data_IF_803843115061
#
_entry.id   IF_803843115061
#
_cell.length_a   1.000
_cell.length_b   1.000
_cell.length_c   1.000
_cell.angle_alpha   90.00
_cell.angle_beta   90.00
_cell.angle_gamma   90.00
#
_symmetry.space_group_name_H-M   'P 1'
#
loop_
_entity.id
_entity.type
_entity.pdbx_description
1 polymer ?
#
# COMPACT_ATOMS: atom_id res chain seq x y z
N UNK A 1 32.90 -11.78 -59.35
CA UNK A 1 33.07 -10.34 -58.43
C UNK A 1 32.26 -9.62 -59.32
N UNK A 2 31.22 -8.38 -59.63
CA UNK A 2 31.00 -7.50 -60.28
C UNK A 2 32.22 -6.83 -61.34
N UNK A 3 32.46 -6.85 -62.54
CA UNK A 3 33.28 -6.40 -63.19
C UNK A 3 32.90 -5.21 -64.01
N UNK A 4 31.38 -4.80 -63.81
CA UNK A 4 30.56 -3.39 -64.66
C UNK A 4 31.40 -2.43 -63.67
N UNK A 5 32.24 -1.26 -64.05
CA UNK A 5 32.51 -0.14 -63.36
C UNK A 5 30.99 1.10 -63.11
N UNK A 6 30.05 0.53 -63.97
CA UNK A 6 29.23 1.62 -63.82
C UNK A 6 28.50 1.12 -62.87
N UNK A 7 27.95 -0.51 -62.06
CA UNK A 7 27.08 -0.85 -61.06
C UNK A 7 27.89 -0.50 -59.56
N UNK A 8 26.60 -0.86 -58.48
CA UNK A 8 27.35 0.11 -57.23
C UNK A 8 27.78 -0.54 -56.83
N UNK A 9 27.97 -2.02 -56.97
CA UNK A 9 29.04 -3.37 -56.36
C UNK A 9 30.56 -3.47 -56.95
N UNK A 10 30.35 -2.51 -58.04
CA UNK A 10 31.66 -2.73 -58.60
C UNK A 10 32.63 -3.36 -58.04
N UNK A 11 34.01 -4.44 -58.77
CA UNK A 11 34.74 -4.89 -57.80
C UNK A 11 35.92 -4.34 -58.28
N UNK A 12 36.88 -3.62 -58.31
CA UNK A 12 38.21 -3.43 -59.55
C UNK A 12 38.98 -4.93 -59.44
N UNK A 13 39.29 -5.57 -58.95
CA UNK A 13 40.03 -6.38 -58.28
C UNK A 13 39.74 -8.01 -58.85
N UNK A 14 37.84 -8.01 -59.64
CA UNK A 14 36.91 -8.89 -60.30
C UNK A 14 37.96 -9.44 -61.68
N UNK A 15 38.51 -10.56 -62.13
CA UNK A 15 38.49 -10.83 -63.19
C UNK A 15 37.57 -11.19 -64.34
N UNK A 16 36.86 -11.81 -63.26
CA UNK A 16 35.25 -12.79 -63.99
C UNK A 16 33.87 -12.00 -63.99
N UNK A 17 33.26 -11.57 -64.45
CA UNK A 17 31.81 -10.99 -64.10
C UNK A 17 30.88 -13.18 -63.49
N UNK A 18 30.51 -12.90 -62.25
CA UNK A 18 29.55 -13.43 -61.64
C UNK A 18 28.19 -13.46 -61.85
N UNK A 19 28.02 -11.95 -62.44
CA UNK A 19 25.94 -11.79 -62.59
C UNK A 19 25.87 -11.19 -61.66
N UNK A 20 26.66 -10.80 -60.43
CA UNK A 20 26.63 -10.07 -59.36
C UNK A 20 26.27 -8.80 -59.46
N UNK A 21 26.50 -7.84 -60.46
CA UNK A 21 26.41 -6.41 -60.56
C UNK A 21 25.11 -6.18 -60.46
N UNK A 22 24.79 -5.14 -59.47
CA UNK A 22 23.78 -4.13 -59.18
C UNK A 22 23.58 -2.57 -59.91
N UNK A 23 22.61 -2.46 -60.68
CA UNK A 23 22.67 -1.51 -61.14
C UNK A 23 22.72 0.01 -60.57
N UNK A 24 22.94 0.79 -60.38
CA UNK A 24 22.81 2.31 -59.86
C UNK A 24 21.24 2.34 -61.15
N UNK A 25 20.32 2.45 -59.88
CA UNK A 25 18.94 3.49 -60.46
C UNK A 25 18.84 4.38 -59.29
N UNK A 26 19.11 5.70 -59.69
CA UNK A 26 18.99 6.79 -58.94
C UNK A 26 17.68 6.95 -58.59
N UNK A 27 16.71 7.27 -57.14
CA UNK A 27 15.75 7.69 -56.97
C UNK A 27 15.81 7.22 -55.65
N UNK A 28 14.28 8.02 -55.10
CA UNK A 28 14.12 7.98 -53.65
C UNK A 28 14.34 7.09 -53.09
N UNK A 29 15.28 6.99 -52.19
CA UNK A 29 15.46 5.59 -51.39
C UNK A 29 14.59 4.98 -50.02
N UNK A 30 13.80 6.59 -49.42
CA UNK A 30 13.27 6.81 -48.39
C UNK A 30 11.59 6.50 -48.33
N UNK A 31 11.35 4.94 -47.56
CA UNK A 31 10.10 4.97 -47.33
C UNK A 31 8.66 5.62 -47.17
N UNK A 32 9.66 6.86 -46.43
CA UNK A 32 8.74 7.71 -45.93
C UNK A 32 8.20 8.88 -46.78
N UNK A 33 8.78 8.83 -48.16
CA UNK A 33 8.66 9.90 -49.35
C UNK A 33 7.78 9.69 -50.07
N UNK A 34 6.86 10.61 -50.06
CA UNK A 34 5.71 10.91 -51.20
C UNK A 34 6.35 9.94 -52.93
N UNK A 35 7.61 10.10 -52.73
CA UNK A 35 7.73 9.40 -53.96
C UNK A 35 8.95 8.54 -53.80
N UNK A 36 8.71 7.85 -53.11
CA UNK A 36 9.44 6.92 -52.74
C UNK A 36 9.78 5.33 -54.02
N UNK A 37 10.33 5.05 -54.43
CA UNK A 37 11.23 4.10 -55.57
C UNK A 37 11.72 3.12 -54.91
N UNK A 38 10.94 1.57 -54.78
CA UNK A 38 11.22 0.30 -54.24
C UNK A 38 12.70 0.19 -55.59
N UNK A 39 12.73 0.40 -56.66
CA UNK A 39 13.60 0.03 -57.35
C UNK A 39 14.71 0.70 -57.29
N UNK A 40 15.10 1.78 -56.77
CA UNK A 40 15.82 2.55 -56.59
C UNK A 40 17.03 1.99 -56.03
N UNK A 41 18.58 1.90 -56.11
CA UNK A 41 19.57 1.18 -55.39
C UNK A 41 20.32 2.86 -54.81
N UNK A 42 20.31 3.58 -55.43
CA UNK A 42 21.30 5.00 -54.84
C UNK A 42 20.48 6.09 -54.82
N UNK A 43 19.81 6.32 -53.77
CA UNK A 43 19.69 8.00 -53.33
C UNK A 43 20.03 8.93 -54.10
N UNK A 44 19.22 9.83 -54.87
CA UNK A 44 19.59 10.89 -55.74
C UNK A 44 19.28 12.08 -55.21
N UNK A 45 18.71 12.62 -53.72
CA UNK A 45 18.17 13.41 -52.98
C UNK A 45 16.77 14.15 -53.62
N UNK A 46 16.41 13.37 -54.46
CA UNK A 46 15.15 13.74 -54.85
C UNK A 46 13.84 13.41 -54.26
N UNK A 47 14.04 12.83 -52.82
CA UNK A 47 12.97 12.21 -51.73
C UNK A 47 11.99 13.78 -51.64
N UNK A 48 10.57 13.55 -51.90
CA UNK A 48 9.42 14.72 -52.16
C UNK A 48 8.65 14.06 -50.19
N UNK A 49 8.30 14.71 -49.35
CA UNK A 49 8.22 14.61 -48.43
C UNK A 49 7.04 15.09 -48.12
N UNK A 50 5.84 14.88 -47.74
CA UNK A 50 4.78 15.33 -47.31
C UNK A 50 4.58 17.10 -47.26
N UNK A 51 4.72 17.86 -47.84
CA UNK A 51 4.50 19.89 -47.14
C UNK A 51 3.47 19.93 -46.47
N UNK A 52 2.82 18.94 -46.14
CA UNK A 52 1.29 19.39 -45.37
C UNK A 52 1.16 17.89 -44.32
N UNK A 53 0.71 18.32 -43.49
CA UNK A 53 0.03 17.78 -42.27
C UNK A 53 -0.94 16.46 -42.48
N UNK A 54 -0.54 14.98 -43.00
CA UNK A 54 -1.35 14.07 -42.66
C UNK A 54 -2.26 13.44 -42.00
N UNK A 55 -2.21 14.33 -40.04
CA UNK A 55 -3.14 14.04 -39.35
C UNK A 55 -2.78 12.46 -38.92
N UNK A 56 -1.77 11.90 -38.44
CA UNK A 56 -1.81 10.54 -38.08
C UNK A 56 -2.23 10.18 -37.27
N UNK A 57 -2.99 9.28 -37.11
CA UNK A 57 -4.06 8.54 -35.62
C UNK A 57 -2.69 8.85 -34.67
N UNK A 58 -3.02 8.53 -33.91
CA UNK A 58 -1.85 8.16 -32.15
C UNK A 58 -1.64 6.78 -32.27
N UNK A 59 -0.64 6.39 -32.34
CA UNK A 59 0.00 4.59 -31.91
C UNK A 59 0.56 4.70 -30.39
N UNK A 60 1.47 3.45 -29.89
CA UNK A 60 1.76 3.08 -28.75
C UNK A 60 1.19 3.38 -27.69
N UNK A 61 0.02 2.01 -27.57
CA UNK A 61 -0.76 2.59 -26.44
C UNK A 61 -0.07 1.96 -25.46
N UNK A 62 -0.18 2.02 -24.38
CA UNK A 62 -0.05 0.91 -23.35
C UNK A 62 -0.56 1.64 -21.72
N UNK A 63 -0.99 1.15 -21.20
CA UNK A 63 -1.59 1.65 -19.77
C UNK A 63 -0.24 1.25 -18.07
N UNK A 64 -0.63 2.42 -17.56
CA UNK A 64 0.30 2.55 -16.50
C UNK A 64 -0.61 2.94 -15.18
N UNK A 65 -0.28 2.90 -13.81
CA UNK A 65 -0.88 3.33 -12.70
C UNK A 65 -2.17 2.70 -12.39
N UNK A 66 -2.62 1.45 -12.98
CA UNK A 66 -4.11 1.08 -13.35
C UNK A 66 -3.65 0.73 -11.34
N UNK A 67 -4.97 1.33 -10.62
CA UNK A 67 -5.82 0.99 -9.53
C UNK A 67 -7.22 1.16 -9.41
N UNK A 68 -7.92 0.75 -8.40
CA UNK A 68 -9.34 0.71 -8.51
C UNK A 68 -9.79 2.09 -9.02
N UNK A 69 -9.76 2.94 -9.00
CA UNK A 69 -10.08 4.53 -9.20
C UNK A 69 -9.59 5.46 -10.26
N UNK A 70 -8.51 4.73 -11.03
CA UNK A 70 -7.47 5.61 -11.98
C UNK A 70 -7.20 4.75 -12.90
N UNK A 71 -6.32 4.52 -14.27
CA UNK A 71 -5.17 4.72 -15.05
C UNK A 71 -4.72 5.76 -15.56
N UNK A 72 -3.37 5.45 -16.06
CA UNK A 72 -2.45 6.31 -16.84
C UNK A 72 -2.42 5.39 -18.04
N UNK A 73 -3.06 6.27 -19.16
CA UNK A 73 -3.17 5.69 -20.63
C UNK A 73 -1.59 7.07 -20.97
N UNK A 74 -1.04 6.20 -22.02
CA UNK A 74 0.34 6.82 -22.68
C UNK A 74 0.28 6.61 -24.49
N UNK A 75 0.69 7.06 -25.12
CA UNK A 75 0.99 7.16 -26.21
C UNK A 75 2.12 7.79 -27.20
N UNK A 76 2.43 7.15 -28.16
CA UNK A 76 3.86 7.84 -28.64
C UNK A 76 3.50 9.71 -29.23
N UNK A 77 4.57 10.26 -28.69
CA UNK A 77 5.03 11.39 -29.07
C UNK A 77 4.78 11.84 -30.96
N UNK A 78 3.69 12.42 -31.29
CA UNK A 78 3.32 12.11 -32.70
C UNK A 78 4.07 13.65 -33.32
N UNK A 79 4.89 14.56 -32.34
CA UNK A 79 5.63 15.61 -33.00
C UNK A 79 6.03 15.37 -34.17
N UNK A 80 6.23 15.74 -35.45
CA UNK A 80 6.97 16.26 -36.26
C UNK A 80 7.36 17.54 -37.19
N UNK A 81 8.51 17.51 -37.83
CA UNK A 81 8.63 18.58 -38.70
C UNK A 81 7.15 19.14 -38.90
N UNK A 82 6.28 18.33 -40.00
CA UNK A 82 5.36 19.16 -40.17
C UNK A 82 4.25 19.02 -39.84
N UNK A 83 4.42 17.80 -38.61
CA UNK A 83 3.05 17.59 -37.78
C UNK A 83 3.03 17.82 -36.31
N UNK A 84 2.23 19.00 -36.31
CA UNK A 84 2.66 19.02 -34.61
C UNK A 84 1.08 18.97 -33.68
N UNK A 85 1.01 18.14 -32.66
CA UNK A 85 0.25 18.08 -32.60
C UNK A 85 -0.67 19.48 -31.29
N UNK A 86 -1.69 19.66 -31.15
CA UNK A 86 -2.25 21.16 -30.56
C UNK A 86 -3.21 20.23 -29.26
N UNK A 87 -3.76 19.37 -29.63
CA UNK A 87 -4.97 18.77 -28.74
C UNK A 87 -4.88 16.69 -28.93
N UNK A 88 -4.75 16.30 -27.76
CA UNK A 88 -4.67 15.09 -28.15
C UNK A 88 -6.48 14.90 -27.14
N UNK A 89 -7.39 14.03 -27.83
CA UNK A 89 -8.86 13.64 -27.28
C UNK A 89 -9.16 11.98 -26.68
N UNK A 90 -8.98 11.90 -25.98
CA UNK A 90 -9.45 10.31 -24.84
C UNK A 90 -10.46 10.07 -24.84
N UNK A 91 -11.45 9.18 -25.33
CA UNK A 91 -12.53 8.97 -24.96
C UNK A 91 -12.33 7.51 -24.29
N UNK A 92 -13.15 7.39 -23.14
CA UNK A 92 -13.22 5.93 -22.67
C UNK A 92 -14.55 5.83 -21.90
N UNK A 93 -15.05 4.76 -21.73
CA UNK A 93 -16.75 4.20 -21.20
C UNK A 93 -16.29 2.53 -20.62
N UNK A 94 -17.06 2.17 -19.55
CA UNK A 94 -17.13 1.10 -19.48
C UNK A 94 -17.96 0.14 -20.29
N UNK A 95 -17.31 -1.30 -20.59
CA UNK A 95 -17.22 -2.41 -21.58
C UNK A 95 -19.16 -2.46 -21.49
N UNK A 96 -19.90 -2.23 -22.91
CA UNK A 96 -20.98 -2.15 -22.52
C UNK A 96 -22.01 -1.49 -22.49
N UNK A 97 -21.15 -0.04 -22.03
CA UNK A 97 -22.09 1.04 -22.00
C UNK A 97 -21.71 1.51 -23.30
N UNK A 98 -22.64 2.79 -23.88
CA UNK A 98 -22.72 3.38 -24.71
C UNK A 98 -22.45 4.82 -25.34
N UNK A 99 -22.50 5.12 -23.94
CA UNK A 99 -21.77 7.37 -23.93
C UNK A 99 -20.51 6.92 -23.47
N UNK A 100 -19.57 7.68 -24.05
CA UNK A 100 -18.23 7.78 -23.98
C UNK A 100 -18.21 9.41 -23.10
N UNK A 101 -17.44 9.22 -22.23
CA UNK A 101 -16.34 10.02 -21.19
C UNK A 101 -15.50 10.35 -22.00
N UNK A 102 -14.87 11.83 -21.90
CA UNK A 102 -13.64 12.56 -22.49
C UNK A 102 -13.06 13.29 -21.51
N UNK A 103 -11.73 12.92 -21.93
CA UNK A 103 -10.42 14.03 -20.99
C UNK A 103 -9.78 14.34 -22.61
N UNK A 104 -9.03 15.31 -22.19
CA UNK A 104 -8.13 16.09 -22.94
C UNK A 104 -6.93 16.53 -22.71
N UNK A 105 -5.75 16.29 -23.54
CA UNK A 105 -4.73 16.74 -23.17
C UNK A 105 -4.42 17.61 -24.44
N UNK A 106 -4.30 18.81 -23.75
CA UNK A 106 -3.87 20.18 -24.33
C UNK A 106 -2.99 20.96 -23.64
N UNK A 107 -1.75 22.01 -24.18
CA UNK A 107 -1.53 22.53 -23.27
C UNK A 107 -1.27 24.36 -24.35
N UNK A 108 -0.69 25.42 -24.04
CA UNK A 108 -1.21 26.63 -24.48
C UNK A 108 0.46 26.75 -25.31
N UNK A 109 0.31 27.74 -26.75
CA UNK A 109 1.84 27.81 -27.54
C UNK A 109 1.82 26.60 -28.17
N UNK A 110 0.86 25.81 -28.59
CA UNK A 110 1.65 24.32 -29.22
C UNK A 110 1.58 24.42 -30.45
N UNK A 111 1.36 25.37 -31.02
CA UNK A 111 1.58 25.64 -33.23
C UNK A 111 2.80 25.72 -32.95
N UNK A 112 3.97 26.59 -31.97
CA UNK A 112 5.19 26.37 -32.49
C UNK A 112 5.90 25.17 -32.06
N UNK A 113 5.50 24.58 -31.06
CA UNK A 113 6.40 23.25 -30.60
C UNK A 113 5.75 21.85 -31.24
N UNK A 114 4.19 21.89 -31.34
CA UNK A 114 3.89 20.83 -30.81
C UNK A 114 3.52 20.25 -29.31
N UNK A 115 2.88 19.37 -28.89
CA UNK A 115 2.24 18.93 -27.64
C UNK A 115 3.42 17.38 -27.00
N UNK A 116 4.24 17.79 -26.46
CA UNK A 116 5.57 16.51 -26.01
C UNK A 116 4.50 15.37 -25.13
N UNK A 117 3.89 15.85 -24.46
CA UNK A 117 2.40 15.05 -23.54
C UNK A 117 2.32 13.63 -24.26
N UNK A 118 2.63 12.69 -23.94
CA UNK A 118 2.49 11.73 -24.18
C UNK A 118 1.39 10.36 -23.35
N UNK A 119 1.39 11.13 -21.95
CA UNK A 119 0.59 10.47 -21.04
C UNK A 119 -0.96 11.48 -20.92
N UNK A 120 -2.05 10.57 -20.37
CA UNK A 120 -2.76 11.26 -19.18
C UNK A 120 -3.29 10.47 -18.46
N UNK A 121 -3.51 11.00 -16.74
CA UNK A 121 -4.53 10.14 -15.92
C UNK A 121 -5.80 10.27 -16.26
N UNK A 122 -6.50 9.30 -16.25
CA UNK A 122 -7.99 9.02 -15.94
C UNK A 122 -8.34 8.96 -14.75
N UNK A 123 -9.42 9.42 -13.77
CA UNK A 123 -9.77 9.27 -12.61
C UNK A 123 -11.19 9.25 -12.20
N UNK A 124 -11.45 9.08 -10.87
CA UNK A 124 -13.64 8.35 -10.68
C UNK A 124 -13.39 7.38 -11.88
N UNK A 125 -13.02 6.34 -11.78
CA UNK A 125 -12.95 4.79 -12.48
C UNK A 125 -14.20 3.99 -11.31
N UNK A 126 -14.56 3.39 -11.97
CA UNK A 126 -15.23 2.10 -10.82
C UNK A 126 -14.01 1.21 -10.59
N UNK A 127 -14.19 0.37 -9.60
CA UNK A 127 -13.15 -0.80 -9.43
C UNK A 127 -13.90 -1.94 -9.48
N UNK A 128 -12.58 -2.98 -10.50
CA UNK A 128 -13.10 -4.09 -10.63
C UNK A 128 -13.88 -4.11 -12.15
N UNK A 129 -13.57 -3.10 -12.73
CA UNK A 129 -14.03 -2.74 -14.03
C UNK A 129 -13.71 -2.79 -15.62
N UNK A 130 -14.01 -3.46 -16.09
CA UNK A 130 -13.05 -3.30 -17.76
C UNK A 130 -13.93 -2.10 -18.40
N UNK A 131 -12.52 -1.33 -18.36
CA UNK A 131 -12.68 -0.20 -19.29
C UNK A 131 -12.66 -0.35 -20.95
N UNK A 132 -12.99 0.32 -21.88
CA UNK A 132 -12.00 0.63 -23.00
C UNK A 132 -12.36 1.79 -23.68
N UNK A 133 -11.32 2.49 -24.02
CA UNK A 133 -10.64 3.84 -24.65
C UNK A 133 -9.84 3.81 -26.16
N UNK A 134 -10.08 5.13 -26.55
CA UNK A 134 -9.79 5.41 -28.13
C UNK A 134 -9.14 6.95 -27.46
N UNK A 135 -8.29 7.20 -29.11
CA UNK A 135 -7.65 8.26 -28.89
C UNK A 135 -8.04 9.13 -30.18
N UNK A 136 -8.13 10.63 -30.55
CA UNK A 136 -7.23 10.74 -31.51
C UNK A 136 -6.40 12.53 -31.11
N UNK A 137 -5.81 13.12 -32.47
CA UNK A 137 -4.99 14.18 -32.44
C UNK A 137 -5.53 14.90 -33.00
N UNK A 138 -5.81 16.23 -32.91
CA UNK A 138 -5.66 17.56 -33.48
C UNK A 138 -4.28 18.17 -33.47
N UNK A 139 -4.17 18.37 -35.25
CA UNK A 139 -2.91 19.32 -35.37
C UNK A 139 -2.80 20.42 -35.98
N UNK A 140 -2.09 21.38 -35.46
CA UNK A 140 -1.59 22.87 -35.94
C UNK A 140 -1.44 23.47 -37.58
N UNK A 141 -1.84 23.72 -38.03
CA UNK A 141 -1.91 24.18 -39.55
C UNK A 141 -3.08 23.26 -40.40
N UNK A 142 -3.98 22.14 -39.58
CA UNK A 142 -5.05 21.48 -40.72
C UNK A 142 -6.50 22.10 -39.79
N UNK A 143 -7.34 21.79 -40.79
CA UNK A 143 -8.44 21.99 -40.26
C UNK A 143 -9.18 20.89 -39.61
N UNK A 144 -8.34 19.21 -39.31
CA UNK A 144 -8.92 17.92 -39.26
C UNK A 144 -8.57 17.76 -38.06
N UNK A 145 -8.91 16.49 -37.39
CA UNK A 145 -8.37 15.53 -36.74
C UNK A 145 -8.08 14.65 -37.11
N UNK A 146 -7.40 13.52 -36.35
CA UNK A 146 -7.19 12.00 -36.98
C UNK A 146 -8.13 11.51 -36.80
N UNK A 147 -8.37 9.86 -37.47
CA UNK A 147 -9.36 9.48 -37.12
C UNK A 147 -9.06 9.03 -35.56
N UNK A 148 -9.93 7.79 -34.99
CA UNK A 148 -10.27 7.62 -33.82
C UNK A 148 -9.12 6.08 -34.31
N UNK A 149 -7.78 6.12 -33.09
CA UNK A 149 -7.18 4.67 -33.33
C UNK A 149 -8.22 3.81 -32.91
N UNK A 150 -7.65 2.33 -32.92
CA UNK A 150 -8.44 1.13 -32.22
C UNK A 150 -8.90 1.28 -31.05
N UNK A 151 -10.05 0.53 -30.59
CA UNK A 151 -10.11 0.27 -29.44
C UNK A 151 -9.03 0.06 -28.73
N UNK A 152 -8.59 0.23 -27.38
CA UNK A 152 -7.78 -0.12 -26.48
C UNK A 152 -8.86 -0.81 -24.97
N UNK A 153 -8.27 -1.80 -24.65
CA UNK A 153 -8.87 -2.41 -22.94
C UNK A 153 -7.91 -2.01 -21.84
N UNK A 154 -8.57 -1.62 -20.45
CA UNK A 154 -7.96 -2.15 -19.13
C UNK A 154 -8.76 -2.56 -18.59
N UNK A 155 -8.49 -3.31 -17.44
CA UNK A 155 -9.39 -3.57 -15.83
C UNK A 155 -8.85 -2.57 -14.61
N UNK A 156 -9.31 -1.87 -14.22
CA UNK A 156 -9.23 -1.42 -12.90
C UNK A 156 -9.39 -2.77 -11.75
N UNK A 157 -8.11 -2.24 -11.09
CA UNK A 157 -8.01 -3.07 -9.55
C UNK A 157 -9.17 -2.71 -8.77
N UNK A 158 -9.22 -4.41 -7.61
CA UNK A 158 -10.20 -4.22 -6.82
C UNK A 158 -10.36 -2.90 -5.99
N UNK A 159 -11.43 -2.82 -5.30
CA UNK A 159 -10.99 -1.79 -3.78
C UNK A 159 -10.14 -3.06 -2.64
N UNK A 160 -9.17 -1.69 -2.88
CA UNK A 160 -8.19 -2.05 -1.36
C UNK A 160 -9.16 -1.85 -0.15
N UNK A 161 -8.75 -3.29 0.63
CA UNK A 161 -9.85 -3.75 1.41
C UNK A 161 -9.75 -2.88 2.78
N UNK A 162 -10.67 -2.55 3.50
CA UNK A 162 -10.75 -1.33 4.80
C UNK A 162 -10.23 -2.23 5.77
N UNK A 163 -9.75 -1.29 6.68
CA UNK A 163 -9.81 -2.31 8.46
C UNK A 163 -11.29 -1.75 8.60
N UNK A 164 -11.72 -3.24 9.59
CA UNK A 164 -13.02 -2.87 10.58
C UNK A 164 -12.28 -3.57 11.76
N UNK A 165 -13.60 -3.48 12.52
CA UNK A 165 -13.45 -3.38 13.90
C UNK A 165 -12.08 -3.23 14.78
N UNK A 166 -11.44 -1.65 14.42
CA UNK A 166 -10.53 -1.62 14.84
C UNK A 166 -10.84 -0.87 16.48
N UNK A 167 -9.92 -1.44 17.40
CA UNK A 167 -9.95 -1.33 18.30
C UNK A 167 -8.71 -1.78 19.40
N UNK A 168 -8.56 -0.62 20.38
CA UNK A 168 -7.38 -0.61 21.52
C UNK A 168 -7.62 -1.29 22.63
N UNK A 169 -6.18 -1.83 23.08
CA UNK A 169 -6.63 -1.92 24.76
C UNK A 169 -5.22 -1.53 25.51
N UNK A 170 -4.94 -1.07 26.42
CA UNK A 170 -4.22 -0.68 27.45
C UNK A 170 -3.46 -1.52 28.02
N UNK A 171 -2.97 -2.75 27.81
CA UNK A 171 -2.56 -3.22 29.33
C UNK A 171 -1.62 -3.29 29.95
N UNK A 172 -0.77 -1.69 30.05
CA UNK A 172 0.38 -1.24 30.54
C UNK A 172 0.03 0.12 30.44
N UNK A 173 0.22 1.01 31.33
CA UNK A 173 0.29 2.72 31.57
C UNK A 173 0.76 3.29 30.40
N UNK A 174 1.94 3.04 29.84
CA UNK A 174 2.71 3.48 28.77
C UNK A 174 2.30 2.75 27.35
N UNK A 175 1.59 1.82 27.47
CA UNK A 175 1.56 0.45 26.34
C UNK A 175 -0.03 0.44 26.14
N UNK A 176 -0.23 0.78 24.66
CA UNK A 176 -1.46 0.23 23.94
C UNK A 176 -1.52 -0.79 22.61
N UNK A 177 -2.12 -1.79 22.68
CA UNK A 177 -2.16 -2.66 21.46
C UNK A 177 -3.74 -2.61 20.83
N UNK A 178 -3.09 -2.31 19.47
CA UNK A 178 -4.44 -1.99 18.65
C UNK A 178 -4.52 -3.47 17.86
N UNK A 179 -6.00 -3.77 17.69
CA UNK A 179 -6.30 -4.77 16.64
C UNK A 179 -7.66 -4.62 16.24
N UNK A 180 -7.41 -4.95 14.69
CA UNK A 180 -8.35 -5.06 14.00
C UNK A 180 -8.70 -6.51 13.30
N UNK A 181 -9.53 -6.23 11.99
CA UNK A 181 -9.93 -6.71 10.93
C UNK A 181 -9.94 -6.34 9.70
N UNK A 182 -10.49 -7.06 8.40
CA UNK A 182 -9.72 -6.96 7.52
C UNK A 182 -10.97 -7.76 6.55
N UNK A 183 -11.33 -6.67 5.20
CA UNK A 183 -11.98 -7.23 4.72
C UNK A 183 -11.81 -8.64 3.14
N UNK A 184 -10.04 -8.41 3.06
CA UNK A 184 -9.31 -9.19 2.82
C UNK A 184 -8.23 -8.85 2.78
N UNK A 185 -7.70 -9.10 1.61
CA UNK A 185 -5.33 -9.25 2.11
C UNK A 185 -5.12 -7.49 1.24
N UNK A 186 -4.39 -7.23 1.90
CA UNK A 186 -3.65 -5.92 1.81
C UNK A 186 -1.90 -6.23 1.87
N UNK A 187 -1.26 -4.83 1.46
CA UNK A 187 0.27 -4.75 1.62
C UNK A 187 0.45 -4.74 3.19
N UNK A 188 0.42 -3.46 3.47
CA UNK A 188 0.16 -3.03 4.85
C UNK A 188 -0.53 -2.24 5.37
N UNK A 189 -1.25 -1.84 7.06
CA UNK A 189 -2.49 -0.96 7.82
C UNK A 189 -1.17 -0.08 8.05
N UNK A 190 -1.59 1.24 8.26
CA UNK A 190 -0.74 2.43 8.81
C UNK A 190 -1.76 2.38 9.96
N UNK A 191 -1.38 2.37 11.31
CA UNK A 191 -1.84 3.52 12.75
C UNK A 191 -1.48 4.40 12.98
N UNK A 192 -2.31 5.26 12.74
CA UNK A 192 -2.01 6.91 13.51
C UNK A 192 -3.14 6.90 15.16
N UNK A 193 -2.05 8.06 15.17
CA UNK A 193 -3.01 8.35 17.03
C UNK A 193 -2.22 9.79 17.01
N UNK A 194 -2.92 10.30 17.99
CA UNK A 194 -2.23 11.86 18.73
C UNK A 194 -3.10 11.76 19.77
N UNK A 195 -2.63 12.91 20.79
CA UNK A 195 -2.85 13.71 21.76
C UNK A 195 -3.97 14.28 21.65
N UNK A 196 -5.42 13.85 22.35
CA UNK A 196 -6.81 14.16 22.08
C UNK A 196 -6.86 15.37 22.30
N UNK A 197 -6.33 16.29 22.58
CA UNK A 197 -6.43 18.31 23.40
C UNK A 197 -5.59 18.54 22.63
N UNK A 198 -5.01 18.42 21.13
CA UNK A 198 -4.56 19.61 20.78
C UNK A 198 -5.71 19.70 19.34
N UNK A 199 -6.23 20.77 19.44
CA UNK A 199 -7.63 21.03 18.40
C UNK A 199 -6.67 21.68 17.36
N UNK A 200 -5.74 22.24 16.85
CA UNK A 200 -5.26 21.86 15.44
C UNK A 200 -3.98 21.39 14.92
N UNK A 201 -4.03 19.75 14.64
CA UNK A 201 -3.08 18.94 14.50
C UNK A 201 -2.24 19.48 13.46
N UNK A 202 -0.88 19.19 13.43
CA UNK A 202 0.18 19.30 12.36
C UNK A 202 0.44 18.31 12.09
N UNK A 203 0.78 17.77 11.07
CA UNK A 203 1.68 16.45 10.13
C UNK A 203 2.43 15.91 11.33
N UNK A 204 3.59 16.48 12.09
CA UNK A 204 4.44 16.14 13.22
C UNK A 204 3.39 15.55 14.81
N UNK A 205 2.37 15.94 14.87
CA UNK A 205 1.61 15.82 16.20
C UNK A 205 0.81 14.17 15.93
N UNK A 206 0.76 13.46 14.41
CA UNK A 206 0.67 12.38 14.40
C UNK A 206 1.67 11.17 14.78
N UNK A 207 1.62 10.33 15.63
CA UNK A 207 2.55 9.18 15.96
C UNK A 207 2.02 7.90 15.50
N UNK A 208 3.47 7.55 14.40
CA UNK A 208 2.38 6.49 14.20
C UNK A 208 3.20 4.95 14.90
N UNK A 209 1.82 4.32 15.07
CA UNK A 209 2.50 2.63 15.48
C UNK A 209 2.95 1.91 14.37
N UNK A 210 3.96 1.46 14.43
CA UNK A 210 4.56 0.45 13.62
C UNK A 210 5.15 0.97 12.39
N UNK A 211 6.02 2.31 12.35
CA UNK A 211 6.68 2.81 11.14
C UNK A 211 6.19 3.15 10.35
N UNK A 212 6.50 2.38 8.91
CA UNK A 212 5.96 2.64 7.58
C UNK A 212 4.73 2.19 7.69
N UNK A 213 4.39 0.97 8.54
CA UNK A 213 3.28 0.27 8.29
C UNK A 213 3.63 -1.40 9.46
N UNK A 214 2.03 -1.96 8.97
CA UNK A 214 1.91 -3.81 9.65
C UNK A 214 1.47 -4.48 8.83
N UNK A 215 2.72 -5.09 7.92
CA UNK A 215 2.01 -5.94 6.97
C UNK A 215 1.13 -7.01 7.21
N UNK A 216 0.43 -6.90 6.32
CA UNK A 216 -0.58 -8.23 6.02
C UNK A 216 0.49 -9.78 6.13
N UNK A 217 -0.50 -10.79 6.54
CA UNK A 217 -1.58 -11.01 7.90
C UNK A 217 -1.31 -10.75 9.13
N UNK A 218 -0.74 -9.54 9.76
CA UNK A 218 -0.73 -9.26 10.99
C UNK A 218 -1.91 -8.30 11.11
N UNK A 219 -2.53 -8.54 12.27
CA UNK A 219 -3.87 -7.45 12.42
C UNK A 219 -3.86 -6.73 13.79
N UNK A 220 -2.64 -6.87 14.47
CA UNK A 220 -2.27 -6.28 15.95
C UNK A 220 -0.97 -5.72 15.91
N UNK A 221 -0.99 -4.79 16.67
CA UNK A 221 0.19 -3.69 16.72
C UNK A 221 0.13 -2.80 17.89
N UNK A 222 1.43 -3.17 18.99
CA UNK A 222 1.42 -2.50 20.40
C UNK A 222 2.25 -1.18 19.90
N UNK A 223 1.79 -0.36 20.36
CA UNK A 223 2.95 1.01 21.02
C UNK A 223 2.87 1.29 22.26
N UNK A 224 4.19 1.44 22.29
CA UNK A 224 5.08 1.78 23.26
C UNK A 224 5.23 3.14 23.61
N UNK A 225 5.64 3.84 25.18
CA UNK A 225 6.07 5.80 25.08
C UNK A 225 5.01 5.92 25.46
N UNK A 226 4.12 5.66 25.48
CA UNK A 226 2.58 6.17 25.63
C UNK A 226 3.09 7.20 27.32
N UNK A 227 1.84 7.77 27.38
CA UNK A 227 2.02 9.02 28.84
C UNK A 227 0.86 8.52 29.33
N UNK A 228 1.17 8.23 30.95
CA UNK A 228 0.29 7.94 31.68
C UNK A 228 -0.78 8.92 32.19
N UNK A 229 -2.08 8.74 31.97
CA UNK A 229 -3.35 9.91 32.29
C UNK A 229 -3.88 10.09 30.90
N UNK A 230 -3.02 10.01 29.70
CA UNK A 230 -2.94 11.05 28.56
C UNK A 230 -4.40 10.69 27.83
N UNK A 231 -5.08 11.43 27.53
CA UNK A 231 -6.12 10.80 26.07
C UNK A 231 -5.51 11.13 24.67
N UNK A 232 -5.66 10.07 24.00
CA UNK A 232 -5.54 9.82 22.29
C UNK A 232 -6.47 9.47 21.86
N UNK A 233 -6.48 9.72 20.55
CA UNK A 233 -7.69 9.44 19.27
C UNK A 233 -6.15 8.72 18.14
N UNK A 234 -6.90 7.77 17.49
CA UNK A 234 -6.45 6.85 16.98
C UNK A 234 -7.42 6.53 15.42
N UNK A 235 -7.10 6.19 14.26
CA UNK A 235 -6.83 5.76 12.98
C UNK A 235 -6.18 4.73 12.28
N UNK A 236 -6.90 3.68 12.22
CA UNK A 236 -6.85 3.11 10.68
C UNK A 236 -6.58 3.41 9.69
N UNK A 237 -5.63 2.70 8.50
CA UNK A 237 -5.94 3.06 6.73
C UNK A 237 -5.26 1.54 6.29
N UNK A 238 -5.55 0.89 5.30
CA UNK A 238 -4.75 0.02 4.35
C UNK A 238 -4.07 0.63 3.38
N UNK A 239 -3.01 -0.01 2.95
CA UNK A 239 -2.40 0.15 1.70
C UNK A 239 -2.13 -1.39 0.88
N UNK A 240 -2.29 -1.51 -0.72
CA UNK A 240 -2.48 -2.39 -1.39
C UNK A 240 -1.17 -1.95 -2.63
N UNK A 241 -0.88 -1.39 -2.29
CA UNK A 241 0.41 -0.61 -3.09
C UNK A 241 1.58 -0.56 -1.74
N UNK A 242 2.33 -1.69 -2.33
CA UNK A 242 4.05 -1.88 -1.01
C UNK A 242 4.99 -0.62 -0.43
N UNK A 243 4.39 0.02 -1.69
CA UNK A 243 5.62 1.40 -1.85
C UNK A 243 4.69 2.53 -1.25
N UNK A 244 3.90 2.24 -0.68
CA UNK A 244 2.50 2.76 0.13
C UNK A 244 2.13 4.24 -0.82
N UNK A 245 1.49 3.90 -2.00
CA UNK A 245 1.08 5.03 -2.91
C UNK A 245 -0.55 5.22 -2.54
N UNK A 246 -0.89 5.34 -4.39
CA UNK A 246 -2.18 5.77 -3.76
C UNK A 246 -3.09 4.86 -4.02
N UNK A 247 -2.51 3.64 -4.37
CA UNK A 247 -3.83 2.35 -4.05
C UNK A 247 -3.69 2.10 -2.81
N UNK A 248 -5.26 2.43 -1.92
CA UNK A 248 -5.25 2.47 -0.67
C UNK A 248 -6.72 2.25 -0.41
N UNK A 249 -7.19 1.93 0.64
CA UNK A 249 -9.24 2.02 0.83
C UNK A 249 -9.03 3.30 1.01
N UNK A 250 -10.62 3.14 1.09
CA UNK A 250 -10.86 4.85 0.70
C UNK A 250 -10.38 5.84 1.75
N UNK A 251 -10.89 5.35 2.81
CA UNK A 251 -11.13 6.09 3.82
C UNK A 251 -10.26 5.66 5.05
N UNK A 252 -9.87 6.17 6.10
CA UNK A 252 -9.94 6.04 7.46
C UNK A 252 -10.42 5.62 7.96
N UNK A 253 -10.67 4.53 9.16
CA UNK A 253 -11.63 4.29 9.89
C UNK A 253 -11.69 5.88 10.92
N UNK A 254 -13.31 5.51 11.36
CA UNK A 254 -13.76 6.31 12.43
C UNK A 254 -12.86 6.63 13.47
N UNK A 255 -12.34 7.49 14.50
CA UNK A 255 -11.55 8.08 15.04
C UNK A 255 -12.02 6.82 16.73
N UNK A 256 -10.70 6.13 16.94
CA UNK A 256 -10.72 5.71 18.22
C UNK A 256 -10.28 6.80 19.41
N UNK A 257 -11.16 6.76 20.99
CA UNK A 257 -10.29 7.14 21.66
C UNK A 257 -10.37 6.66 22.76
N UNK A 258 -9.30 6.94 23.45
CA UNK A 258 -8.86 6.26 25.06
C UNK A 258 -7.77 6.99 25.71
N UNK A 259 -8.14 6.70 26.89
CA UNK A 259 -7.41 7.52 28.11
C UNK A 259 -5.88 6.15 28.80
N UNK A 260 -5.08 6.54 28.74
CA UNK A 260 -4.02 5.74 29.20
C UNK A 260 -3.87 5.54 30.72
N UNK A 261 -4.25 4.17 31.03
CA UNK A 261 -3.97 4.09 32.60
C UNK A 261 -2.87 4.91 33.52
N UNK A 262 -3.52 5.46 34.51
CA UNK A 262 -2.37 6.27 35.52
C UNK A 262 -1.66 5.21 36.43
N UNK A 263 -2.79 4.27 36.68
CA UNK A 263 -2.07 2.58 37.31
C UNK A 263 -2.16 1.65 36.16
N UNK A 264 -1.69 0.63 36.69
CA UNK A 264 -2.29 -0.78 36.09
C UNK A 264 -2.87 -0.63 37.63
N UNK A 265 -4.35 -0.99 38.00
CA UNK A 265 -4.56 -2.09 38.61
C UNK A 265 -4.75 -3.47 37.61
N UNK A 266 -4.25 -4.23 37.95
CA UNK A 266 -3.53 -5.67 37.24
C UNK A 266 -4.95 -6.43 37.94
N UNK A 267 -6.16 -6.47 37.71
CA UNK A 267 -6.88 -7.20 38.06
C UNK A 267 -6.51 -8.08 37.19
N UNK A 268 -6.15 -9.29 37.42
CA UNK A 268 -5.74 -10.24 36.45
C UNK A 268 -6.30 -11.13 35.32
N UNK A 269 -7.79 -10.29 34.66
CA UNK A 269 -8.46 -10.85 34.09
C UNK A 269 -9.32 -11.78 34.29
N UNK A 270 -9.38 -12.07 33.33
CA UNK A 270 -10.20 -13.43 33.09
C UNK A 270 -9.36 -15.02 33.18
N UNK A 271 -7.62 -14.65 33.36
CA UNK A 271 -6.78 -15.55 32.97
C UNK A 271 -7.13 -16.46 34.29
N UNK A 272 -7.52 -16.13 35.82
CA UNK A 272 -7.94 -17.03 36.78
C UNK A 272 -9.29 -16.66 37.09
N UNK A 273 -10.29 -17.32 37.35
CA UNK A 273 -11.34 -17.62 38.29
C UNK A 273 -11.23 -18.16 39.08
N UNK A 274 -12.08 -17.54 40.14
CA UNK A 274 -12.68 -18.14 41.72
C UNK A 274 -11.57 -17.87 42.85
N UNK A 275 -10.68 -17.14 42.58
CA UNK A 275 -9.45 -16.78 43.31
C UNK A 275 -9.94 -16.32 45.06
N UNK A 276 -9.66 -17.47 45.47
CA UNK A 276 -9.81 -17.47 47.22
C UNK A 276 -8.97 -17.49 48.22
N UNK A 277 -9.06 -17.02 49.01
CA UNK A 277 -8.20 -17.37 50.48
C UNK A 277 -8.54 -17.18 51.49
N UNK A 278 -8.42 -18.79 52.30
CA UNK A 278 -9.16 -18.85 53.95
C UNK A 278 -7.96 -19.40 54.38
N UNK A 279 -8.81 -19.14 56.05
CA UNK A 279 -9.15 -18.14 56.64
C UNK A 279 -8.39 -16.41 55.84
N UNK A 280 -8.67 -15.55 55.83
CA UNK A 280 -8.27 -14.40 55.51
C UNK A 280 -9.04 -13.06 56.40
N UNK A 281 -8.39 -12.81 57.61
CA UNK A 281 -7.16 -13.36 58.71
C UNK A 281 -6.99 -14.38 59.39
N UNK A 282 -5.63 -14.92 58.90
CA UNK A 282 -5.35 -15.67 59.11
C UNK A 282 -3.74 -16.01 60.69
N UNK A 283 -3.65 -17.02 61.34
CA UNK A 283 -2.89 -17.26 62.39
C UNK A 283 -1.39 -17.05 62.02
N UNK A 284 -1.66 -18.52 60.97
CA UNK A 284 -0.27 -18.69 60.45
C UNK A 284 -0.25 -19.55 59.18
N UNK A 285 -1.82 -20.51 58.41
CA UNK A 285 -1.97 -21.18 57.49
C UNK A 285 -3.10 -19.85 56.79
N UNK A 286 -2.31 -19.99 55.14
CA UNK A 286 -3.56 -19.50 54.28
C UNK A 286 -3.94 -20.67 52.98
N UNK A 287 -5.07 -20.94 52.75
CA UNK A 287 -5.34 -21.70 51.64
C UNK A 287 -5.52 -21.14 50.59
N UNK A 288 -4.86 -21.09 49.39
CA UNK A 288 -5.23 -20.26 48.14
C UNK A 288 -5.49 -21.84 47.37
N UNK A 289 -6.93 -21.30 46.64
CA UNK A 289 -7.51 -21.18 45.91
C UNK A 289 -7.94 -20.63 44.75
N UNK A 290 -7.96 -21.39 43.06
CA UNK A 290 -8.16 -20.56 41.99
C UNK A 290 -7.99 -21.30 40.81
N UNK A 291 -8.64 -21.46 39.98
CA UNK A 291 -8.88 -22.42 38.68
C UNK A 291 -8.39 -21.79 37.29
N UNK A 292 -7.49 -22.17 36.57
CA UNK A 292 -7.28 -21.52 35.11
C UNK A 292 -7.84 -21.94 34.08
N UNK A 293 -8.49 -21.06 33.54
CA UNK A 293 -9.16 -22.18 32.12
C UNK A 293 -8.81 -22.15 30.90
N UNK A 294 -7.73 -21.56 31.12
CA UNK A 294 -6.41 -21.99 29.60
C UNK A 294 -5.22 -22.45 30.04
N UNK A 295 -4.32 -23.12 29.35
CA UNK A 295 -2.83 -24.02 29.80
C UNK A 295 -2.39 -22.39 29.15
N UNK A 296 -1.05 -22.07 30.66
CA UNK A 296 -0.89 -20.97 30.70
C UNK A 296 0.70 -20.92 31.65
N UNK A 297 1.44 -20.71 32.17
CA UNK A 297 2.67 -20.33 33.03
C UNK A 297 2.34 -19.56 34.15
N UNK A 298 2.22 -20.02 35.56
CA UNK A 298 1.65 -18.90 36.38
C UNK A 298 3.03 -18.98 37.42
N UNK A 299 3.02 -17.84 37.83
CA UNK A 299 3.99 -17.82 39.29
C UNK A 299 3.66 -17.04 40.54
N UNK A 300 3.44 -17.85 41.77
CA UNK A 300 2.94 -17.75 42.78
C UNK A 300 3.35 -17.45 43.50
N UNK A 301 3.32 -16.44 44.11
CA UNK A 301 4.63 -16.10 45.14
C UNK A 301 3.91 -14.98 45.90
N UNK A 302 4.33 -14.74 47.83
CA UNK A 302 3.61 -13.96 48.41
C UNK A 302 4.47 -13.22 48.90
N UNK A 303 4.43 -11.58 49.13
CA UNK A 303 5.17 -10.78 48.93
C UNK A 303 5.22 -10.14 50.73
N UNK A 304 5.89 -9.40 51.52
CA UNK A 304 5.65 -7.82 52.27
C UNK A 304 5.76 -7.04 51.66
N UNK A 305 5.17 -6.38 52.72
CA UNK A 305 5.06 -4.82 52.37
C UNK A 305 6.29 -3.86 51.62
N UNK A 306 7.09 -4.74 52.07
CA UNK A 306 8.83 -3.59 51.28
C UNK A 306 8.71 -4.71 50.49
N UNK A 307 8.08 -5.72 49.79
CA UNK A 307 8.50 -6.10 48.43
C UNK A 307 9.48 -7.44 48.35
N UNK A 308 9.71 -7.68 49.92
CA UNK A 308 10.29 -9.50 49.72
C UNK A 308 9.81 -10.59 50.18
N UNK A 309 9.94 -11.54 48.56
CA UNK A 309 9.33 -12.49 48.59
C UNK A 309 9.52 -13.61 49.82
N UNK A 310 7.88 -14.19 50.46
CA UNK A 310 8.21 -14.64 51.39
C UNK A 310 7.91 -16.37 51.12
N UNK A 311 7.10 -17.31 49.33
CA UNK A 311 6.62 -17.54 49.17
C UNK A 311 6.76 -17.73 47.72
N UNK A 312 7.06 -18.33 47.14
CA UNK A 312 7.50 -18.92 45.44
C UNK A 312 7.02 -19.74 44.66
N UNK A 313 5.92 -20.14 43.94
CA UNK A 313 5.73 -21.42 43.24
C UNK A 313 5.77 -21.60 41.86
N UNK A 314 6.25 -22.16 40.88
CA UNK A 314 6.28 -22.01 39.66
C UNK A 314 5.41 -23.17 38.90
N UNK A 315 4.35 -22.69 38.05
CA UNK A 315 3.30 -23.81 37.50
C UNK A 315 3.74 -24.08 36.11
N UNK A 316 4.48 -24.59 35.64
CA UNK A 316 4.40 -24.57 34.16
C UNK A 316 2.79 -25.22 33.14
N UNK A 317 2.99 -24.69 32.45
CA UNK A 317 1.53 -25.44 31.20
C UNK A 317 0.90 -25.80 32.32
N UNK A 318 -0.06 -24.74 33.17
CA UNK A 318 -1.15 -25.16 33.85
C UNK A 318 -2.61 -24.98 33.72
N UNK A 319 -3.59 -25.68 33.57
CA UNK A 319 -5.01 -25.70 33.37
C UNK A 319 -5.40 -26.38 34.53
N UNK A 320 -6.61 -25.97 34.81
CA UNK A 320 -7.65 -26.25 35.87
C UNK A 320 -7.31 -26.06 37.13
N UNK A 321 -7.94 -26.61 38.24
CA UNK A 321 -7.87 -26.20 39.86
C UNK A 321 -6.85 -26.36 40.56
N UNK A 322 -6.33 -24.98 41.03
CA UNK A 322 -5.26 -25.16 41.94
C UNK A 322 -5.80 -24.87 43.43
N UNK A 323 -4.96 -25.79 44.44
CA UNK A 323 -5.13 -25.96 45.61
C UNK A 323 -4.16 -25.66 46.53
N UNK A 324 -3.66 -24.74 47.04
CA UNK A 324 -2.22 -24.90 48.29
C UNK A 324 -2.43 -24.18 49.72
N UNK A 325 -1.95 -25.27 50.71
CA UNK A 325 -1.95 -24.65 51.73
C UNK A 325 -0.48 -23.74 52.09
N UNK A 326 -0.43 -22.69 52.13
CA UNK A 326 0.84 -22.00 52.56
C UNK A 326 1.02 -21.60 54.38
N UNK A 327 2.00 -21.92 54.88
CA UNK A 327 2.48 -21.90 56.46
C UNK A 327 3.31 -20.46 56.34
N UNK A 328 2.86 -19.66 56.93
CA UNK A 328 3.34 -18.59 57.31
C UNK A 328 3.59 -18.00 58.92
N UNK A 329 3.66 -19.16 59.77
CA UNK A 329 3.45 -19.19 60.96
C UNK A 329 5.51 -19.00 61.15
N UNK A 330 6.08 -18.85 60.52
CA UNK A 330 7.82 -18.31 61.28
C UNK A 330 8.27 -16.67 60.33
N UNK A 331 6.89 -16.47 59.96
CA UNK A 331 6.89 -14.92 59.47
C UNK A 331 5.98 -13.76 60.33
N UNK A 332 6.45 -12.47 60.10
CA UNK A 332 6.31 -11.57 61.36
C UNK A 332 4.95 -11.37 60.99
N UNK A 333 3.81 -11.01 61.88
CA UNK A 333 2.44 -10.98 62.24
C UNK A 333 2.45 -9.38 60.92
N UNK A 334 1.16 -9.65 60.33
CA UNK A 334 1.16 -7.58 59.31
C UNK A 334 0.54 -8.30 58.11
N UNK A 335 0.90 -7.08 57.23
CA UNK A 335 0.42 -7.48 55.66
C UNK A 335 1.16 -7.80 55.14
N UNK A 336 0.80 -8.87 54.23
CA UNK A 336 1.19 -9.72 52.64
C UNK A 336 0.08 -9.59 51.65
N UNK A 337 0.78 -9.93 50.60
CA UNK A 337 0.14 -9.21 49.48
C UNK A 337 0.34 -11.17 48.17
N UNK A 338 -0.96 -12.00 48.67
CA UNK A 338 -0.22 -12.65 47.37
C UNK A 338 -0.42 -11.94 45.77
N UNK A 339 0.16 -12.47 45.09
CA UNK A 339 0.68 -12.19 43.35
C UNK A 339 0.69 -13.67 42.14
N UNK A 340 -0.58 -13.46 42.12
CA UNK A 340 -0.21 -14.84 41.08
C UNK A 340 -0.21 -13.99 39.15
N UNK A 341 0.79 -14.14 38.87
CA UNK A 341 1.70 -13.94 37.66
C UNK A 341 0.65 -14.69 36.41
N UNK A 342 0.43 -13.70 35.58
CA UNK A 342 -0.23 -14.67 33.99
C UNK A 342 0.08 -14.60 32.93
N UNK A 343 -0.10 -14.72 31.91
CA UNK A 343 0.58 -14.38 30.33
C UNK A 343 -0.49 -13.41 30.26
N UNK A 344 -1.13 -12.90 30.93
CA UNK A 344 -1.93 -11.91 30.58
C UNK A 344 -2.07 -10.48 31.87
N UNK A 345 -1.06 -10.76 32.86
CA UNK A 345 -1.00 -9.57 33.77
C UNK A 345 -0.68 -10.31 35.41
N UNK A 346 -0.91 -9.65 36.41
CA UNK A 346 -0.81 -10.16 37.50
C UNK A 346 -2.00 -10.10 38.34
N UNK A 347 -2.42 -11.18 38.98
CA UNK A 347 -3.35 -10.67 40.11
C UNK A 347 -2.99 -10.37 41.44
N UNK A 348 -3.57 -9.49 42.38
CA UNK A 348 -3.14 -9.04 43.87
C UNK A 348 -3.99 -9.43 44.70
N UNK A 349 -3.95 -10.41 45.81
CA UNK A 349 -5.08 -10.40 46.87
C UNK A 349 -4.19 -10.31 48.36
N UNK A 350 -4.85 -8.86 49.18
CA UNK A 350 -4.18 -9.07 50.50
C UNK A 350 -4.57 -10.00 51.51
N UNK A 351 -3.47 -10.14 51.95
CA UNK A 351 -3.30 -11.19 53.12
C UNK A 351 -2.90 -10.53 54.60
N UNK A 352 -3.58 -11.02 55.42
CA UNK A 352 -3.52 -10.64 57.06
C UNK A 352 -3.00 -11.55 57.82
N UNK A 353 -1.92 -11.74 58.32
CA UNK A 353 -0.99 -12.25 59.26
C UNK A 353 -1.48 -11.88 60.60
N UNK A 354 -2.34 -12.84 61.37
CA UNK A 354 -2.18 -11.69 63.03
C UNK A 354 -2.09 -13.10 63.52
#
# INVERSE_FOLDING_TARGET
>A
GCTDSTSLNFDPLAIVDDGSCIPIIYGCTDINALNFYSGATLDDGSCIYPSVCTTPTPTGFYVSEVIHNRVRVHWDNMTSSICLPKQYRIQYREVGQTAWSQKNAQDAGLCNFGLSTTSKRITNLSPNTTYEWRMKAWYCNTTGASIWSAIQTFTTAPECPNVINFSVTTPLTTRAVFTWDTTGSYSFARIKLRIDSISNPTGTDWISAGGFGVNYPTLTRNKNGLTPGQTYRGQARTWCDPSGGMYKSISWTPLIFWTQPTSIRVDGGTAINNLDVYPNPSRDIFNVKFTSEDIQDLEVRIINVIGEVVYTENLEEFVGEYTKQVDLATYTKGVYFLEITTDNGVINKKLILQ
#
